data_IF_239254201426
#
_entry.id   IF_239254201426
#
_cell.length_a   1.000
_cell.length_b   1.000
_cell.length_c   1.000
_cell.angle_alpha   90.00
_cell.angle_beta   90.00
_cell.angle_gamma   90.00
#
_symmetry.space_group_name_H-M   'P 1'
#
loop_
_entity.id
_entity.type
_entity.pdbx_description
1 polymer ?
#
# COMPACT_ATOMS: atom_id res chain seq x y z
N UNK A 1 -5.69 3.57 -2.20
CA UNK A 1 -7.33 3.37 -2.35
C UNK A 1 -7.89 3.15 -3.73
N UNK A 2 -7.43 3.34 -4.53
CA UNK A 2 -8.35 2.79 -6.19
C UNK A 2 -7.83 0.83 -5.93
N UNK A 3 -6.34 1.06 -5.72
CA UNK A 3 -6.18 -1.06 -5.90
C UNK A 3 -6.96 -1.29 -4.73
N UNK A 4 -7.35 -0.75 -3.51
CA UNK A 4 -7.91 -1.14 -2.30
C UNK A 4 -9.31 -1.62 -2.96
N UNK A 5 -9.85 -0.69 -3.90
CA UNK A 5 -11.55 -0.73 -4.29
C UNK A 5 -11.37 -1.95 -5.63
N UNK A 6 -10.67 -2.02 -6.32
CA UNK A 6 -10.60 -2.54 -8.03
C UNK A 6 -10.55 -4.02 -6.81
N UNK A 7 -9.15 -4.21 -5.70
CA UNK A 7 -9.23 -5.23 -5.24
C UNK A 7 -10.66 -5.88 -4.25
N UNK A 8 -11.49 -4.75 -3.70
CA UNK A 8 -12.30 -5.50 -3.33
C UNK A 8 -13.73 -6.06 -3.87
N UNK A 9 -13.96 -5.10 -5.18
CA UNK A 9 -14.82 -5.64 -6.53
C UNK A 9 -14.55 -6.63 -6.94
N UNK A 10 -13.51 -7.41 -7.35
CA UNK A 10 -13.13 -7.91 -8.45
C UNK A 10 -12.94 -9.53 -7.57
N UNK A 11 -12.09 -9.31 -6.74
CA UNK A 11 -12.05 -10.91 -5.90
C UNK A 11 -12.86 -10.80 -4.62
N UNK A 12 -13.46 -10.30 -4.47
CA UNK A 12 -13.76 -10.54 -2.90
C UNK A 12 -15.57 -11.78 -2.92
N UNK A 13 -15.88 -11.74 -4.20
CA UNK A 13 -16.94 -12.74 -4.82
C UNK A 13 -16.59 -13.56 -5.16
N UNK A 14 -15.66 -14.00 -5.65
CA UNK A 14 -14.58 -15.61 -5.97
C UNK A 14 -14.23 -15.86 -4.86
N UNK A 15 -13.89 -15.21 -3.48
CA UNK A 15 -13.15 -16.08 -2.56
C UNK A 15 -14.33 -15.93 -1.24
N UNK A 16 -15.43 -15.32 -1.44
CA UNK A 16 -16.78 -15.23 -0.18
C UNK A 16 -15.97 -14.85 0.62
N UNK A 17 -14.53 -14.26 0.96
CA UNK A 17 -13.99 -13.32 2.35
C UNK A 17 -14.02 -11.66 2.24
N UNK A 18 -15.59 -11.51 2.52
CA UNK A 18 -15.55 -9.63 3.09
C UNK A 18 -15.95 -9.41 4.57
N UNK A 19 -15.30 -9.47 5.16
CA UNK A 19 -15.02 -9.24 6.39
C UNK A 19 -15.27 -7.18 6.71
N UNK A 20 -16.07 -6.57 5.95
CA UNK A 20 -15.27 -5.13 6.29
C UNK A 20 -16.98 -4.49 6.78
N UNK A 21 -16.68 -3.40 7.77
CA UNK A 21 -17.83 -2.84 8.50
C UNK A 21 -18.39 -1.97 7.77
N UNK A 22 -20.39 -2.32 7.81
CA UNK A 22 -21.00 -1.75 6.77
C UNK A 22 -21.43 -2.23 5.84
N UNK A 23 -21.52 -3.33 5.60
CA UNK A 23 -22.08 -3.86 3.91
C UNK A 23 -23.18 -4.80 4.69
N UNK A 24 -24.53 -4.87 3.84
CA UNK A 24 -25.52 -5.69 4.14
C UNK A 24 -24.83 -6.88 3.27
N UNK A 25 -24.16 -7.81 5.22
CA UNK A 25 -24.45 -9.25 4.64
C UNK A 25 -25.78 -9.83 4.75
N UNK A 26 -26.00 -11.05 4.02
CA UNK A 26 -26.90 -11.80 4.12
C UNK A 26 -26.48 -13.34 4.78
N UNK A 27 -27.33 -13.78 5.73
CA UNK A 27 -26.60 -14.51 6.70
C UNK A 27 -27.59 -15.51 6.43
N UNK A 28 -28.06 -16.76 5.88
CA UNK A 28 -28.62 -18.08 5.98
C UNK A 28 -29.48 -18.30 7.45
N UNK A 29 -30.36 -17.79 7.25
CA UNK A 29 -31.27 -18.48 8.68
C UNK A 29 -31.24 -19.36 9.33
N UNK A 30 -31.46 -20.93 8.65
CA UNK A 30 -32.08 -21.71 8.84
C UNK A 30 -30.43 -22.30 9.38
N UNK A 31 -28.86 -22.32 8.69
CA UNK A 31 -28.08 -22.57 8.99
C UNK A 31 -27.87 -21.42 10.21
N UNK A 32 -27.82 -20.34 10.83
CA UNK A 32 -27.76 -20.14 11.91
C UNK A 32 -28.76 -20.19 13.27
N UNK A 33 -29.81 -20.55 13.31
CA UNK A 33 -30.84 -20.94 14.43
C UNK A 33 -30.15 -22.10 14.59
N UNK A 34 -29.88 -23.02 13.56
CA UNK A 34 -29.88 -24.53 13.91
C UNK A 34 -28.81 -24.45 14.90
N UNK A 35 -27.89 -23.56 15.06
CA UNK A 35 -26.08 -22.99 15.77
C UNK A 35 -25.99 -22.34 16.83
N UNK A 36 -26.93 -21.85 17.00
CA UNK A 36 -26.77 -20.57 18.07
C UNK A 36 -27.24 -19.19 17.92
N UNK A 37 -27.22 -18.77 16.93
CA UNK A 37 -27.24 -17.13 16.24
C UNK A 37 -26.21 -17.01 15.61
N UNK A 38 -26.12 -16.05 14.96
CA UNK A 38 -25.53 -14.56 14.40
C UNK A 38 -24.64 -14.73 15.20
N UNK A 39 -24.84 -13.84 16.47
CA UNK A 39 -24.04 -13.03 17.25
C UNK A 39 -23.54 -13.89 18.55
N UNK A 40 -22.42 -12.81 18.90
CA UNK A 40 -21.54 -13.32 20.33
C UNK A 40 -22.09 -12.66 21.01
N UNK A 41 -22.05 -13.84 22.11
CA UNK A 41 -23.30 -13.29 23.66
C UNK A 41 -22.47 -12.07 24.57
N UNK A 42 -21.62 -10.75 23.88
CA UNK A 42 -21.50 -9.98 24.13
C UNK A 42 -21.58 -8.48 23.47
N UNK A 43 -22.36 -7.70 24.26
CA UNK A 43 -22.59 -6.14 23.85
C UNK A 43 -21.44 -4.81 23.74
N UNK A 44 -20.63 -5.29 24.88
CA UNK A 44 -20.25 -4.02 25.23
C UNK A 44 -17.95 -4.70 24.37
N UNK A 45 -17.86 -5.77 24.30
CA UNK A 45 -16.45 -6.58 24.23
C UNK A 45 -16.70 -6.44 22.65
N UNK A 46 -16.77 -6.50 21.84
CA UNK A 46 -17.50 -6.84 20.51
C UNK A 46 -18.01 -5.66 19.53
N UNK A 47 -17.05 -4.72 19.47
CA UNK A 47 -17.55 -3.64 18.93
C UNK A 47 -18.01 -3.86 16.82
N UNK A 48 -17.49 -4.64 16.41
CA UNK A 48 -18.09 -5.07 15.28
C UNK A 48 -18.34 -6.07 14.95
N UNK A 49 -19.49 -6.15 15.69
CA UNK A 49 -20.83 -7.48 15.69
C UNK A 49 -20.72 -8.20 14.34
N UNK A 50 -20.80 -7.53 13.73
CA UNK A 50 -21.37 -7.81 11.96
C UNK A 50 -20.04 -8.68 11.58
N UNK A 51 -18.80 -8.43 11.68
CA UNK A 51 -17.90 -9.17 11.27
C UNK A 51 -17.75 -9.98 11.74
N UNK A 52 -17.47 -10.27 13.26
CA UNK A 52 -17.44 -11.12 14.06
C UNK A 52 -18.27 -12.12 13.66
N UNK A 53 -19.58 -12.04 13.13
CA UNK A 53 -20.82 -13.21 12.65
C UNK A 53 -20.34 -13.69 11.71
N UNK A 54 -19.52 -12.83 10.88
CA UNK A 54 -19.19 -13.34 9.19
C UNK A 54 -17.82 -14.33 9.76
N UNK A 55 -17.02 -14.05 10.85
CA UNK A 55 -15.85 -15.04 11.38
C UNK A 55 -16.24 -16.74 11.63
N UNK A 56 -17.51 -16.69 12.45
CA UNK A 56 -17.81 -17.68 12.67
C UNK A 56 -18.97 -18.05 12.01
N UNK A 57 -19.87 -17.99 10.90
CA UNK A 57 -20.21 -18.49 9.86
C UNK A 57 -19.29 -19.30 9.10
N UNK A 58 -17.97 -18.74 8.78
CA UNK A 58 -16.74 -18.84 7.87
C UNK A 58 -16.48 -20.10 8.57
N UNK A 59 -15.92 -20.14 9.77
CA UNK A 59 -15.51 -21.03 10.62
C UNK A 59 -16.47 -22.35 10.86
N UNK A 60 -17.68 -21.65 10.32
CA UNK A 60 -18.69 -22.99 10.62
C UNK A 60 -18.80 -23.50 9.00
N UNK A 61 -18.40 -23.55 7.96
CA UNK A 61 -18.43 -23.64 6.91
C UNK A 61 -19.66 -23.00 6.23
N UNK A 62 -20.80 -21.78 6.91
CA UNK A 62 -21.52 -21.42 6.50
C UNK A 62 -21.34 -20.47 5.15
N UNK A 63 -22.37 -19.93 4.57
CA UNK A 63 -22.07 -19.22 3.26
C UNK A 63 -22.87 -17.95 3.81
N UNK A 64 -22.00 -16.50 3.63
CA UNK A 64 -22.55 -15.70 3.90
C UNK A 64 -22.33 -14.61 2.47
N UNK A 65 -23.84 -14.07 2.03
CA UNK A 65 -23.95 -13.39 0.24
C UNK A 65 -23.78 -11.71 0.64
N UNK A 66 -23.07 -11.28 -0.31
CA UNK A 66 -23.40 -9.95 -0.23
C UNK A 66 -23.71 -9.32 -1.42
N UNK A 67 -25.14 -8.33 -1.07
CA UNK A 67 -25.77 -7.79 -2.53
C UNK A 67 -25.83 -6.19 -2.62
N UNK A 68 -25.16 -5.75 -3.51
CA UNK A 68 -25.16 -4.45 -3.45
C UNK A 68 -26.59 -3.80 -4.48
N UNK A 69 -27.37 -3.38 -3.26
CA UNK A 69 -28.77 -2.47 -3.06
C UNK A 69 -28.13 -1.29 -3.33
N UNK A 70 -28.64 -0.61 -4.71
CA UNK A 70 -28.59 0.73 -5.29
C UNK A 70 -29.07 1.48 -3.61
N UNK A 71 -28.15 2.13 -3.04
CA UNK A 71 -28.76 2.82 -1.77
C UNK A 71 -29.93 4.03 -1.70
N UNK A 72 -31.13 4.16 -1.30
CA UNK A 72 -32.44 5.12 -1.18
C UNK A 72 -31.58 6.11 0.25
N UNK A 73 -30.99 6.95 -0.04
CA UNK A 73 -30.44 7.96 1.16
C UNK A 73 -31.09 8.53 2.35
N UNK A 74 -30.41 7.41 3.54
CA UNK A 74 -30.37 7.99 4.93
C UNK A 74 -29.36 8.78 5.09
N UNK A 75 -29.54 10.37 5.09
CA UNK A 75 -28.59 11.30 5.43
C UNK A 75 -28.47 10.40 6.92
N UNK A 76 -26.94 10.50 7.10
CA UNK A 76 -26.55 10.81 8.43
C UNK A 76 -25.64 12.27 8.63
N UNK A 77 -25.95 13.00 9.51
CA UNK A 77 -25.36 14.37 9.80
C UNK A 77 -23.80 13.76 9.75
N UNK A 78 -22.76 14.26 9.04
CA UNK A 78 -21.89 14.24 8.14
C UNK A 78 -20.55 15.38 9.23
N UNK A 79 -20.63 15.78 10.26
CA UNK A 79 -19.96 16.33 11.15
C UNK A 79 -18.10 16.13 11.49
N UNK A 80 -17.91 16.66 11.32
CA UNK A 80 -16.42 16.18 11.83
C UNK A 80 -16.37 15.14 12.83
N UNK A 81 -16.94 15.99 13.96
CA UNK A 81 -16.77 15.40 15.65
C UNK A 81 -17.61 13.81 15.23
N UNK A 82 -18.68 13.64 14.15
CA UNK A 82 -19.39 12.21 13.92
C UNK A 82 -18.61 11.51 13.26
N UNK A 83 -17.56 12.44 12.29
CA UNK A 83 -17.00 10.89 11.15
C UNK A 83 -15.66 10.32 12.29
N UNK A 84 -14.84 11.66 12.83
CA UNK A 84 -13.81 11.18 13.85
C UNK A 84 -14.17 10.31 15.01
N UNK A 85 -15.95 10.18 15.17
CA UNK A 85 -16.24 9.60 16.46
C UNK A 85 -16.49 8.28 15.83
N UNK A 86 -17.18 7.92 14.47
CA UNK A 86 -17.19 6.92 13.78
C UNK A 86 -15.63 6.15 13.21
N UNK A 87 -14.90 6.95 12.64
CA UNK A 87 -13.66 6.40 12.32
C UNK A 87 -13.25 5.44 13.80
N UNK A 88 -12.76 6.30 14.93
CA UNK A 88 -12.73 6.07 16.10
C UNK A 88 -13.24 4.54 16.56
N UNK A 89 -14.90 4.63 15.90
CA UNK A 89 -14.88 2.98 16.20
C UNK A 89 -14.92 1.90 14.86
N UNK A 90 -14.60 2.27 14.08
CA UNK A 90 -14.00 1.73 13.19
C UNK A 90 -12.97 0.84 13.54
N UNK A 91 -11.89 1.83 14.08
CA UNK A 91 -10.83 1.51 14.28
C UNK A 91 -10.46 0.93 15.47
N UNK A 92 -11.67 0.99 16.82
CA UNK A 92 -11.17 0.34 17.68
C UNK A 92 -11.84 -0.76 17.37
N UNK A 93 -13.07 -1.30 16.73
CA UNK A 93 -13.30 -2.83 16.32
C UNK A 93 -12.22 -3.64 15.62
N UNK A 94 -11.43 -3.08 14.85
CA UNK A 94 -10.27 -3.82 13.99
C UNK A 94 -9.35 -3.71 15.05
N UNK A 95 -8.51 -2.93 15.72
CA UNK A 95 -7.71 -3.39 17.06
C UNK A 95 -8.41 -4.77 17.98
N UNK A 96 -9.86 -4.59 18.13
CA UNK A 96 -10.21 -5.73 18.60
C UNK A 96 -9.71 -7.16 17.89
N UNK A 97 -10.50 -6.82 16.57
CA UNK A 97 -10.03 -7.72 15.56
C UNK A 97 -9.11 -8.63 15.32
N UNK A 98 -7.94 -7.54 15.59
CA UNK A 98 -6.28 -8.49 15.73
C UNK A 98 -5.95 -8.95 16.77
N UNK A 99 -7.10 -8.32 17.87
CA UNK A 99 -6.39 -9.72 19.09
C UNK A 99 -7.32 -10.91 19.15
N UNK A 100 -8.01 -10.90 18.08
CA UNK A 100 -9.26 -11.77 18.79
C UNK A 100 -8.16 -13.33 17.76
N UNK A 101 -8.88 -14.33 19.04
CA UNK A 101 -8.23 -15.83 18.31
C UNK A 101 -9.01 -16.12 17.20
N UNK A 102 -10.33 -15.45 16.39
CA UNK A 102 -10.88 -16.18 15.57
C UNK A 102 -9.48 -15.47 14.39
N UNK A 103 -9.07 -14.96 13.88
CA UNK A 103 -8.40 -14.20 13.21
C UNK A 103 -7.36 -15.28 12.87
N UNK A 104 -6.39 -15.98 14.10
CA UNK A 104 -5.84 -17.02 14.53
C UNK A 104 -6.16 -18.13 13.64
N UNK A 105 -7.53 -18.76 14.02
CA UNK A 105 -8.47 -20.13 13.64
C UNK A 105 -8.54 -19.45 11.91
N UNK A 106 -9.16 -19.11 11.59
CA UNK A 106 -9.31 -18.28 10.12
C UNK A 106 -8.05 -18.43 9.19
N UNK A 107 -7.44 -17.52 9.53
CA UNK A 107 -5.94 -17.88 8.66
C UNK A 107 -5.21 -19.12 8.94
N UNK A 108 -5.77 -20.69 9.97
CA UNK A 108 -5.53 -21.63 10.09
C UNK A 108 -6.03 -22.69 8.34
N UNK A 109 -6.99 -22.23 8.32
CA UNK A 109 -8.01 -22.78 7.43
C UNK A 109 -8.16 -21.77 5.88
N UNK A 110 -8.17 -20.98 5.95
CA UNK A 110 -7.91 -19.42 4.75
C UNK A 110 -6.62 -20.42 4.14
N UNK A 111 -7.06 -20.63 2.88
CA UNK A 111 -5.76 -20.62 1.95
C UNK A 111 -5.20 -19.15 1.54
N UNK A 112 -3.87 -19.21 0.56
CA UNK A 112 -3.25 -17.75 0.39
C UNK A 112 -4.17 -17.39 -0.58
N UNK A 113 -5.18 -17.28 -1.14
CA UNK A 113 -5.94 -16.21 -1.63
C UNK A 113 -7.09 -15.75 -1.09
N UNK A 114 -7.38 -16.46 0.10
CA UNK A 114 -8.39 -15.92 1.06
C UNK A 114 -7.82 -15.11 1.87
N UNK A 115 -6.56 -15.94 2.42
CA UNK A 115 -5.97 -14.90 3.65
C UNK A 115 -5.20 -13.43 3.00
N UNK A 116 -4.76 -13.20 1.89
CA UNK A 116 -4.76 -12.20 0.85
C UNK A 116 -5.69 -11.50 0.65
N UNK A 117 -7.08 -11.74 0.57
CA UNK A 117 -8.39 -10.92 0.58
C UNK A 117 -8.77 -10.82 2.42
N UNK A 118 -9.02 -11.75 3.17
CA UNK A 118 -8.58 -11.02 4.62
C UNK A 118 -7.48 -10.12 5.25
N UNK A 119 -6.82 -10.04 4.62
CA UNK A 119 -5.57 -8.84 5.02
C UNK A 119 -6.18 -7.81 4.36
N UNK A 120 -6.11 -7.78 3.16
CA UNK A 120 -6.60 -6.15 2.65
C UNK A 120 -8.36 -5.88 3.34
N UNK A 121 -9.35 -6.85 3.87
CA UNK A 121 -10.84 -6.04 4.29
C UNK A 121 -10.43 -6.09 5.53
N UNK A 122 -9.61 -6.78 6.25
CA UNK A 122 -9.59 -6.55 8.00
C UNK A 122 -8.33 -5.47 7.79
N UNK A 123 -7.37 -5.52 8.49
CA UNK A 123 -6.17 -5.09 9.51
C UNK A 123 -5.20 -4.26 8.28
N UNK A 124 -5.24 -4.91 6.83
CA UNK A 124 -4.35 -4.21 6.06
C UNK A 124 -4.29 -3.03 5.91
N UNK A 125 -5.19 -2.38 5.71
CA UNK A 125 -5.64 -0.81 5.65
C UNK A 125 -5.16 -0.41 6.60
N UNK A 126 -4.99 -0.87 8.27
CA UNK A 126 -4.13 -0.25 9.23
C UNK A 126 -2.94 -0.05 9.12
N UNK A 127 -2.59 -1.52 9.03
CA UNK A 127 -0.78 -2.00 9.02
C UNK A 127 0.05 -0.92 7.77
N UNK A 128 -1.35 -0.54 6.64
CA UNK A 128 -0.41 0.35 5.09
C UNK A 128 -0.59 1.55 5.54
N UNK A 129 -1.67 2.20 6.69
CA UNK A 129 -1.48 3.44 6.86
C UNK A 129 -0.43 3.85 8.17
N UNK A 130 -0.30 3.04 8.84
CA UNK A 130 0.72 3.04 9.97
C UNK A 130 2.41 3.10 9.03
N UNK A 131 3.04 2.24 8.37
CA UNK A 131 3.66 2.13 7.41
C UNK A 131 3.74 3.67 6.53
N UNK A 132 2.58 4.16 6.05
CA UNK A 132 2.40 5.05 5.31
C UNK A 132 3.28 6.84 6.59
N UNK A 133 2.01 6.54 7.66
CA UNK A 133 2.29 7.71 8.88
C UNK A 133 3.53 7.32 8.59
N UNK A 134 4.99 6.58 8.80
CA UNK A 134 5.94 6.36 9.39
C UNK A 134 6.89 6.88 7.91
N UNK A 135 6.07 6.36 6.79
CA UNK A 135 7.39 7.01 5.72
C UNK A 135 7.47 8.64 5.45
N UNK A 136 6.52 9.26 5.93
CA UNK A 136 6.04 10.54 6.18
C UNK A 136 7.00 11.19 6.54
N UNK A 137 7.10 10.92 8.30
CA UNK A 137 8.18 10.93 9.35
C UNK A 137 9.59 10.83 8.54
N UNK A 138 9.86 10.04 8.20
CA UNK A 138 11.23 9.20 7.14
C UNK A 138 11.69 10.52 6.43
N UNK A 139 10.68 10.36 5.33
CA UNK A 139 10.53 11.32 4.41
C UNK A 139 11.23 13.11 4.79
N UNK A 140 10.35 13.79 5.34
CA UNK A 140 9.99 14.52 6.20
C UNK A 140 11.66 14.92 6.50
N UNK A 141 12.19 13.81 7.30
CA UNK A 141 13.80 14.06 8.54
C UNK A 141 14.52 14.14 7.15
N UNK A 142 14.14 13.38 6.07
CA UNK A 142 15.36 13.64 4.71
C UNK A 142 15.43 15.04 3.92
N UNK A 143 14.21 15.16 4.02
CA UNK A 143 14.37 16.84 3.41
C UNK A 143 14.76 17.71 4.86
N UNK A 144 14.31 17.81 5.51
CA UNK A 144 15.30 19.02 6.69
C UNK A 144 16.92 18.18 6.57
N UNK A 145 17.23 16.85 6.57
CA UNK A 145 18.56 16.87 6.36
C UNK A 145 19.16 17.66 5.33
N UNK A 146 18.76 17.30 3.71
CA UNK A 146 19.17 18.00 2.64
C UNK A 146 18.98 19.44 2.76
N UNK A 147 18.05 19.91 3.21
CA UNK A 147 18.33 21.30 3.49
C UNK A 147 18.95 22.37 4.12
N UNK A 148 19.60 21.49 4.91
CA UNK A 148 20.40 21.69 6.43
C UNK A 148 22.01 21.81 5.47
N UNK A 149 22.44 20.29 4.66
CA UNK A 149 23.15 20.48 3.59
C UNK A 149 23.52 21.78 2.81
N UNK A 150 22.47 21.69 2.48
CA UNK A 150 22.42 23.01 1.06
C UNK A 150 22.14 24.36 2.05
N UNK A 151 21.80 24.79 2.57
CA UNK A 151 22.02 26.33 3.76
C UNK A 151 23.58 26.10 4.09
N UNK A 152 23.58 25.51 4.64
CA UNK A 152 25.02 25.19 4.59
C UNK A 152 26.69 25.07 3.81
N UNK A 153 26.16 24.44 3.02
CA UNK A 153 26.99 24.99 1.59
C UNK A 153 26.67 26.50 1.39
N UNK A 154 25.67 26.77 1.17
CA UNK A 154 25.29 28.39 0.17
C UNK A 154 26.19 29.38 1.36
N UNK A 155 26.06 29.20 2.93
CA UNK A 155 26.49 29.91 3.58
C UNK A 155 28.33 30.09 4.21
N UNK A 156 28.67 28.92 3.80
CA UNK A 156 30.18 28.68 4.13
C UNK A 156 30.75 28.83 2.88
N UNK A 157 30.46 28.85 2.26
CA UNK A 157 31.86 29.22 0.59
C UNK A 157 32.51 27.90 0.42
N UNK A 158 33.55 28.44 -0.83
CA UNK A 158 34.42 27.16 -0.98
C UNK A 158 35.31 26.96 -0.16
N UNK A 159 35.87 27.32 0.87
CA UNK A 159 37.06 27.71 1.87
C UNK A 159 36.92 26.56 2.66
N UNK A 160 35.17 25.67 2.71
CA UNK A 160 35.07 24.58 3.95
C UNK A 160 34.79 23.04 3.34
N UNK A 161 35.29 23.12 2.47
CA UNK A 161 35.33 21.67 1.74
C UNK A 161 35.28 20.38 2.15
N UNK A 162 36.50 20.79 3.62
CA UNK A 162 36.59 19.80 4.13
C UNK A 162 35.36 19.53 5.36
N UNK A 163 34.79 20.46 5.91
CA UNK A 163 33.82 20.75 6.88
C UNK A 163 32.71 19.83 6.18
N UNK A 164 32.73 19.78 4.46
CA UNK A 164 31.16 19.44 3.87
C UNK A 164 31.38 17.70 3.73
N UNK A 165 33.06 17.63 3.64
CA UNK A 165 33.21 16.23 4.07
C UNK A 165 32.96 15.60 4.97
N UNK A 166 33.43 15.79 6.19
CA UNK A 166 33.13 15.62 7.34
C UNK A 166 31.87 15.47 7.55
N UNK A 167 30.59 16.62 7.66
CA UNK A 167 29.67 16.61 7.78
C UNK A 167 28.77 15.10 7.25
N UNK A 168 29.38 14.69 5.43
CA UNK A 168 28.68 14.11 5.01
C UNK A 168 28.89 12.53 5.65
N UNK A 169 30.03 12.67 5.85
CA UNK A 169 30.83 11.34 7.24
C UNK A 169 30.18 11.12 8.38
N UNK A 170 29.75 12.08 8.95
CA UNK A 170 28.99 12.00 9.79
C UNK A 170 27.79 11.45 9.89
N UNK A 171 26.70 12.47 8.91
CA UNK A 171 25.86 11.67 8.46
C UNK A 171 25.52 10.34 8.07
N UNK A 172 26.37 10.04 7.17
CA UNK A 172 26.48 8.36 6.99
C UNK A 172 26.75 7.76 8.12
N UNK A 173 27.72 7.76 9.34
CA UNK A 173 27.79 7.46 10.60
C UNK A 173 26.30 7.39 11.26
N UNK A 174 25.70 8.28 11.39
CA UNK A 174 24.49 8.74 12.21
C UNK A 174 23.54 7.29 11.42
N UNK A 175 23.46 7.59 10.13
CA UNK A 175 22.82 6.46 9.51
C UNK A 175 22.99 5.27 10.06
N UNK A 176 24.18 4.81 9.30
CA UNK A 176 24.89 3.40 9.78
C UNK A 176 24.60 2.67 11.37
N UNK A 177 24.37 4.18 12.33
CA UNK A 177 24.42 3.73 13.80
C UNK A 177 22.94 3.94 14.16
N UNK A 178 21.77 4.55 13.69
CA UNK A 178 20.35 4.50 13.78
C UNK A 178 19.85 2.89 12.88
N UNK A 179 20.54 2.42 11.88
CA UNK A 179 19.66 1.39 11.23
C UNK A 179 20.48 0.39 12.21
N UNK A 180 21.89 -0.08 12.64
CA UNK A 180 22.04 -0.70 13.57
C UNK A 180 21.46 -0.61 14.76
N UNK A 181 20.93 0.12 15.55
CA UNK A 181 19.85 0.45 16.17
C UNK A 181 18.65 -0.36 16.01
N UNK A 182 18.62 -0.21 15.16
CA UNK A 182 17.19 -0.67 14.43
C UNK A 182 17.31 -1.96 14.33
N UNK A 183 18.45 -2.66 13.66
CA UNK A 183 18.39 -4.10 14.13
C UNK A 183 18.25 -4.71 14.49
N UNK A 184 19.27 -3.96 16.02
CA UNK A 184 19.04 -4.89 17.54
C UNK A 184 18.08 -4.93 18.50
N UNK A 185 17.59 -3.47 18.31
CA UNK A 185 16.24 -3.25 18.88
C UNK A 185 14.90 -3.88 18.30
N UNK A 186 14.48 -3.76 16.97
CA UNK A 186 13.61 -4.68 16.84
C UNK A 186 13.46 -5.52 15.76
N UNK A 187 15.05 -6.50 16.14
CA UNK A 187 15.46 -7.42 15.32
C UNK A 187 14.71 -7.57 13.75
N UNK A 188 15.45 -6.48 12.89
CA UNK A 188 15.08 -6.57 12.12
C UNK A 188 15.98 -7.31 11.11
N UNK A 189 15.17 -8.49 9.75
CA UNK A 189 15.73 -8.93 8.80
C UNK A 189 16.60 -8.17 7.70
N UNK A 190 17.49 -8.74 6.72
CA UNK A 190 17.77 -7.85 5.53
C UNK A 190 16.42 -7.66 4.32
N UNK A 191 15.22 -8.60 4.72
CA UNK A 191 14.55 -8.81 4.01
C UNK A 191 13.25 -7.78 4.11
N UNK A 192 13.21 -6.92 5.19
CA UNK A 192 12.83 -6.37 6.12
C UNK A 192 12.96 -4.70 5.34
N UNK A 193 14.16 -4.50 5.26
CA UNK A 193 15.04 -3.18 5.01
C UNK A 193 14.52 -3.31 3.06
N UNK A 194 14.97 -4.17 2.85
CA UNK A 194 14.30 -4.28 1.36
C UNK A 194 12.72 -4.33 0.77
N UNK A 195 11.82 -4.57 2.03
CA UNK A 195 10.51 -3.76 1.89
C UNK A 195 10.11 -2.68 2.24
N UNK A 196 11.01 -2.49 2.98
CA UNK A 196 10.91 -0.81 3.51
C UNK A 196 11.42 -0.05 2.06
N UNK A 197 11.74 -0.03 1.75
CA UNK A 197 12.34 0.57 0.45
C UNK A 197 11.09 0.94 -1.09
N UNK A 198 10.84 -0.36 -0.78
CA UNK A 198 9.67 -0.59 -1.87
C UNK A 198 8.71 0.41 -1.11
N UNK A 199 8.68 0.16 0.40
CA UNK A 199 7.27 1.02 0.69
C UNK A 199 7.63 2.89 0.56
N UNK A 200 8.88 2.83 0.62
CA UNK A 200 8.95 4.69 0.92
C UNK A 200 8.94 4.85 -1.09
N UNK A 201 8.90 3.89 -1.56
CA UNK A 201 8.58 4.70 -2.82
C UNK A 201 7.35 5.26 -3.11
N UNK A 202 6.38 4.80 -3.13
CA UNK A 202 5.01 6.01 -3.37
C UNK A 202 5.20 7.01 -2.58
N UNK A 203 5.91 6.96 -1.34
CA UNK A 203 5.58 8.05 -0.19
C UNK A 203 6.58 9.34 -1.31
N UNK A 204 8.10 8.58 -1.52
CA UNK A 204 8.93 10.03 -2.48
C UNK A 204 7.80 10.65 -3.15
N UNK A 205 7.83 9.64 -4.35
CA UNK A 205 6.98 10.45 -5.65
C UNK A 205 5.55 11.01 -5.10
N UNK A 206 5.32 10.96 -3.92
CA UNK A 206 4.04 11.65 -3.39
C UNK A 206 4.30 13.26 -3.33
N UNK A 207 5.32 13.12 -2.67
CA UNK A 207 6.23 14.31 -1.71
C UNK A 207 6.61 15.16 -2.74
N UNK A 208 6.99 14.62 -4.19
CA UNK A 208 7.55 15.21 -5.56
C UNK A 208 6.49 15.80 -6.06
N UNK A 209 5.08 14.97 -6.64
CA UNK A 209 3.72 15.68 -7.07
C UNK A 209 3.23 16.90 -5.92
N UNK A 210 3.65 17.03 -4.78
CA UNK A 210 3.15 17.75 -3.69
C UNK A 210 4.18 18.79 -3.79
N UNK A 211 5.44 18.97 -4.53
CA UNK A 211 6.24 19.85 -4.42
C UNK A 211 5.93 21.12 -5.86
N UNK A 212 5.77 19.67 -6.97
CA UNK A 212 5.63 20.44 -8.37
C UNK A 212 4.10 21.45 -7.98
N UNK A 213 2.69 20.57 -7.42
CA UNK A 213 1.96 21.41 -7.10
C UNK A 213 1.36 22.68 -6.64
N UNK A 214 2.42 22.33 -5.15
CA UNK A 214 2.66 23.66 -4.41
C UNK A 214 3.91 24.57 -4.87
N UNK A 215 4.53 24.57 -5.97
CA UNK A 215 5.56 25.03 -6.44
C UNK A 215 6.25 26.93 -6.29
N UNK A 216 4.81 27.22 -6.25
CA UNK A 216 5.37 29.21 -5.57
C UNK A 216 5.17 28.99 -4.27
N UNK A 217 4.73 28.30 -3.64
CA UNK A 217 5.02 28.19 -2.23
C UNK A 217 5.89 27.08 -1.39
N UNK A 218 6.14 26.36 -2.39
CA UNK A 218 7.81 25.83 -2.00
C UNK A 218 9.04 26.48 -2.34
N UNK A 219 9.30 27.20 -3.38
CA UNK A 219 9.92 28.19 -4.00
C UNK A 219 10.44 28.99 -3.12
N UNK A 220 9.24 29.95 -2.42
CA UNK A 220 8.86 30.76 -1.54
C UNK A 220 9.29 30.36 0.07
N UNK A 221 9.40 29.35 0.15
CA UNK A 221 9.89 28.54 1.34
C UNK A 221 11.37 28.23 1.12
N UNK A 222 11.88 28.69 0.07
CA UNK A 222 13.35 27.94 -0.28
C UNK A 222 13.81 26.79 -0.35
N UNK A 223 12.53 25.81 -0.10
CA UNK A 223 12.71 24.39 -0.35
C UNK A 223 12.59 23.94 -1.88
N UNK A 224 12.94 24.43 -2.71
CA UNK A 224 12.52 23.69 -4.11
C UNK A 224 14.09 23.48 -4.32
N UNK A 225 15.15 23.73 -4.18
CA UNK A 225 16.45 22.50 -4.36
C UNK A 225 16.45 21.94 -3.40
N UNK A 226 16.22 21.69 -2.51
CA UNK A 226 16.07 20.11 -1.61
C UNK A 226 15.19 19.15 -2.80
N UNK A 227 13.98 19.53 -3.21
CA UNK A 227 12.47 18.90 -3.39
C UNK A 227 13.46 18.31 -4.61
N UNK A 228 14.21 19.19 -5.97
CA UNK A 228 14.93 19.00 -6.64
C UNK A 228 15.89 17.92 -7.27
N UNK A 229 16.79 18.27 -5.68
CA UNK A 229 18.13 16.88 -5.24
C UNK A 229 17.35 15.79 -4.93
N UNK A 230 16.05 15.65 -4.32
CA UNK A 230 14.95 14.70 -3.92
C UNK A 230 14.61 14.14 -4.88
N UNK A 231 14.16 14.49 -6.05
CA UNK A 231 13.44 14.17 -7.04
C UNK A 231 15.20 13.90 -8.35
N UNK A 232 16.50 14.08 -8.17
CA UNK A 232 17.21 13.35 -8.83
C UNK A 232 17.29 12.29 -8.23
N UNK A 233 17.34 11.98 -6.92
CA UNK A 233 18.10 10.82 -6.15
C UNK A 233 16.73 9.93 -6.88
N UNK A 234 15.72 10.22 -6.26
CA UNK A 234 14.51 9.20 -6.49
C UNK A 234 14.63 8.69 -7.98
N UNK A 235 15.03 9.27 -8.92
CA UNK A 235 14.69 9.09 -10.52
C UNK A 235 16.04 8.17 -10.86
N UNK A 236 17.30 8.33 -10.01
CA UNK A 236 18.08 7.20 -10.09
C UNK A 236 18.00 6.38 -9.19
N UNK A 237 17.56 6.11 -8.12
CA UNK A 237 16.98 5.06 -7.70
C UNK A 237 16.02 3.96 -7.95
N UNK A 238 14.77 4.84 -8.64
CA UNK A 238 13.85 4.23 -9.38
C UNK A 238 14.61 3.29 -10.87
N UNK A 239 15.57 4.12 -11.28
CA UNK A 239 16.14 3.68 -12.62
C UNK A 239 17.57 2.55 -12.35
N UNK A 240 17.85 2.37 -10.87
CA UNK A 240 18.38 1.23 -11.07
C UNK A 240 18.25 -0.14 -9.73
N UNK A 241 16.66 0.33 -9.33
CA UNK A 241 15.55 -0.57 -9.27
C UNK A 241 14.69 -1.45 -10.15
N UNK A 242 14.58 -0.43 -11.43
CA UNK A 242 14.28 -1.11 -12.87
C UNK A 242 14.90 -1.83 -13.61
N UNK A 243 16.12 -0.72 -14.01
CA UNK A 243 17.46 -1.19 -14.95
C UNK A 243 18.14 -2.48 -14.23
N UNK A 244 18.48 -2.72 -13.13
CA UNK A 244 19.49 -3.98 -12.50
C UNK A 244 18.65 -4.95 -13.12
N UNK A 245 17.38 -5.31 -12.53
CA UNK A 245 16.77 -6.99 -13.14
C UNK A 245 17.22 -7.32 -14.10
N UNK A 246 16.06 -5.87 -14.77
CA UNK A 246 16.38 -6.04 -16.62
C UNK A 246 17.55 -6.48 -17.05
N UNK A 247 19.19 -5.70 -16.65
CA UNK A 247 20.53 -5.97 -17.13
C UNK A 247 21.00 -7.42 -17.13
N UNK A 248 20.47 -7.70 -15.38
CA UNK A 248 20.55 -9.45 -14.39
C UNK A 248 20.00 -10.10 -15.66
N UNK A 249 19.21 -10.06 -15.78
CA UNK A 249 18.24 -11.18 -16.77
C UNK A 249 18.68 -11.08 -18.63
N UNK A 250 18.84 -10.29 -18.85
CA UNK A 250 19.27 -9.72 -20.46
C UNK A 250 20.80 -10.74 -20.46
N UNK A 251 21.41 -10.98 -19.49
CA UNK A 251 22.61 -11.34 -19.58
C UNK A 251 22.34 -12.76 -19.68
N UNK A 252 21.49 -13.05 -19.38
CA UNK A 252 20.86 -14.87 -19.95
C UNK A 252 20.59 -15.38 -21.09
N UNK A 253 21.29 -16.09 -21.51
CA UNK A 253 20.61 -15.90 -23.45
C UNK A 253 19.78 -16.70 -23.83
N UNK A 254 18.79 -17.40 -22.41
CA UNK A 254 17.74 -17.84 -22.30
C UNK A 254 16.47 -16.68 -22.50
N UNK A 255 16.58 -15.77 -21.50
CA UNK A 255 16.34 -15.12 -21.53
C UNK A 255 15.61 -14.00 -23.10
N UNK A 256 16.90 -14.11 -23.95
CA UNK A 256 16.88 -13.18 -24.79
C UNK A 256 15.98 -13.98 -25.90
N UNK A 257 16.26 -15.66 -25.91
CA UNK A 257 15.44 -16.51 -27.08
C UNK A 257 13.93 -16.82 -26.11
N UNK A 258 13.68 -16.21 -25.27
CA UNK A 258 12.22 -16.49 -24.84
C UNK A 258 11.88 -14.84 -25.16
N UNK A 259 12.41 -13.79 -24.85
CA UNK A 259 11.66 -12.51 -25.74
C UNK A 259 12.01 -12.56 -27.17
N UNK A 260 12.24 -13.30 -27.47
CA UNK A 260 12.80 -13.05 -29.42
C UNK A 260 11.47 -14.42 -29.94
N UNK A 261 11.22 -15.64 -29.32
CA UNK A 261 10.01 -16.33 -29.26
C UNK A 261 9.01 -15.88 -29.15
N UNK A 262 8.43 -15.05 -28.16
CA UNK A 262 7.38 -14.54 -27.72
C UNK A 262 6.98 -13.36 -28.39
N UNK A 263 8.05 -12.35 -28.92
CA UNK A 263 7.37 -11.13 -29.83
C UNK A 263 7.22 -12.06 -30.88
N UNK A 264 7.94 -12.72 -31.65
CA UNK A 264 7.70 -13.42 -33.07
C UNK A 264 6.90 -14.49 -32.66
N UNK A 265 6.20 -14.97 -32.17
CA UNK A 265 4.84 -15.95 -31.86
C UNK A 265 4.32 -15.83 -32.93
N UNK A 266 3.83 -16.41 -34.08
CA UNK A 266 2.34 -16.08 -34.57
C UNK A 266 1.48 -16.15 -33.81
N UNK A 267 1.41 -16.73 -32.80
CA UNK A 267 -0.21 -16.58 -32.07
C UNK A 267 -0.46 -15.95 -31.59
N UNK A 268 0.97 -14.76 -30.60
CA UNK A 268 0.91 -13.79 -30.07
C UNK A 268 -0.05 -12.23 -31.64
N UNK A 269 1.28 -12.48 -32.52
CA UNK A 269 0.88 -11.45 -33.30
C UNK A 269 -0.23 -11.19 -33.67
N UNK A 270 -0.70 -12.53 -34.31
CA UNK A 270 -2.46 -12.90 -34.73
C UNK A 270 -3.53 -11.95 -33.50
N UNK A 271 -3.17 -12.34 -32.30
CA UNK A 271 -3.52 -11.67 -31.46
C UNK A 271 -3.70 -10.21 -31.04
N UNK A 272 -2.50 -9.87 -31.60
CA UNK A 272 -2.38 -8.20 -31.19
C UNK A 272 -3.24 -7.66 -32.49
N UNK A 273 -2.76 -8.09 -33.37
CA UNK A 273 -4.28 -7.90 -34.32
C UNK A 273 -5.56 -7.93 -34.58
N UNK A 274 -6.07 -9.01 -33.67
CA UNK A 274 -7.44 -9.01 -33.62
C UNK A 274 -7.90 -7.96 -32.68
N UNK A 275 -6.66 -7.55 -31.84
CA UNK A 275 -6.97 -6.52 -30.65
C UNK A 275 -6.89 -5.15 -31.09
N UNK A 276 -6.46 -4.45 -32.29
CA UNK A 276 -6.55 -3.59 -32.90
C UNK A 276 -7.70 -3.61 -33.23
N UNK A 277 -8.11 -4.34 -34.15
CA UNK A 277 -9.16 -4.67 -34.98
C UNK A 277 -10.01 -4.02 -33.91
N UNK A 278 -10.23 -4.71 -32.97
CA UNK A 278 -11.51 -4.45 -31.88
C UNK A 278 -11.77 -3.52 -31.03
N UNK A 279 -10.18 -2.62 -31.14
CA UNK A 279 -10.37 -1.45 -30.13
C UNK A 279 -10.79 -0.49 -31.11
N UNK A 280 -10.51 -0.68 -32.90
CA UNK A 280 -11.08 -0.12 -33.39
C UNK A 280 -10.40 1.35 -34.18
N UNK A 281 -8.85 1.33 -34.52
CA UNK A 281 -7.74 1.72 -34.62
C UNK A 281 -7.69 1.63 -35.84
N UNK A 282 -8.74 2.59 -36.90
CA UNK A 282 -8.69 2.32 -38.56
C UNK A 282 -6.59 2.72 -38.43
N UNK A 283 -5.88 1.91 -39.15
CA UNK A 283 -4.81 2.17 -40.24
C UNK A 283 -4.64 3.49 -40.67
N UNK A 284 -3.61 4.53 -39.68
CA UNK A 284 -3.91 5.61 -40.24
C UNK A 284 -2.63 5.10 -41.32
N UNK A 285 -2.41 5.39 -42.87
CA UNK A 285 -1.27 4.98 -43.21
C UNK A 285 -1.74 4.25 -44.80
N UNK A 286 -1.85 5.13 -45.64
CA UNK A 286 -1.99 4.68 -47.17
C UNK A 286 -3.05 5.73 -48.01
N UNK A 287 -2.45 7.19 -48.11
CA UNK A 287 -2.78 7.83 -49.31
C UNK A 287 -1.61 8.92 -48.63
#
# INVERSE_FOLDING_TARGET
MLCFYVYNSLLQDEYRVRFHYGHPDIFDRLFHITRGGISKASKTINLSEDIFSGFNSTMREGNVTHHEYMQVGKGRDVGMNQISSFEAKVANGNGEQTLSRDIYRLGRRFDFYRMLSFYFTTVGFYFSSMVYGLSWLVMLSVLVVLKMVSIGRQKFGTDLQLMFRILKGLLFLGFVSVMAVLFVVCNLTISDVFASILGFMPTGWCILLIGQACSPLVKKAMLWDSIMELGRSYENLMGLVLFLPIGLLSWFPFVSEFQTRLLFNQAFSRGLQISRILAGQKDIGEE
#
